data_IF_225989629703
#
_entry.id   IF_225989629703
#
_cell.length_a   1.000
_cell.length_b   1.000
_cell.length_c   1.000
_cell.angle_alpha   90.00
_cell.angle_beta   90.00
_cell.angle_gamma   90.00
#
_symmetry.space_group_name_H-M   'P 1'
#
loop_
_entity.id
_entity.type
_entity.pdbx_description
1 polymer ?
#
# COMPACT_ATOMS: atom_id res chain seq x y z
N UNK A 1 -11.67 -3.68 18.45
CA UNK A 1 -11.64 -4.46 19.41
C UNK A 1 -12.36 -3.33 20.57
N UNK A 2 -12.94 -4.66 21.72
CA UNK A 2 -14.25 -3.57 22.63
C UNK A 2 -12.94 -2.93 23.28
N UNK A 3 -13.69 -1.97 23.49
CA UNK A 3 -12.66 -0.92 24.99
C UNK A 3 -11.90 -2.41 26.12
N UNK A 4 -12.78 -2.82 26.63
CA UNK A 4 -12.25 -4.21 27.46
C UNK A 4 -11.29 -5.16 26.90
N UNK A 5 -10.95 -5.33 25.84
CA UNK A 5 -9.67 -6.13 25.40
C UNK A 5 -8.25 -5.15 25.27
N UNK A 6 -8.95 -3.90 25.36
CA UNK A 6 -7.43 -2.56 25.12
C UNK A 6 -6.34 -3.04 26.74
N UNK A 7 -5.57 -3.66 27.09
CA UNK A 7 -4.71 -3.92 28.41
C UNK A 7 -4.06 -2.22 28.11
N UNK A 8 -3.56 -1.61 29.20
CA UNK A 8 -3.42 -0.47 29.45
C UNK A 8 -2.05 -0.47 29.38
N UNK A 9 -1.50 0.07 28.83
CA UNK A 9 0.35 -0.24 28.15
C UNK A 9 0.97 1.36 29.33
N UNK A 10 1.70 0.48 30.29
CA UNK A 10 2.63 1.50 31.17
C UNK A 10 3.41 1.41 30.46
N UNK A 11 4.27 1.57 29.82
CA UNK A 11 5.43 1.93 29.56
C UNK A 11 5.54 1.73 27.38
N UNK A 12 6.55 2.47 27.12
CA UNK A 12 6.69 2.41 25.62
C UNK A 12 6.66 1.60 25.48
N UNK A 13 5.66 1.57 24.24
CA UNK A 13 6.19 0.05 23.20
C UNK A 13 6.14 0.68 22.02
N UNK A 14 6.90 0.63 20.75
CA UNK A 14 7.69 0.47 19.45
C UNK A 14 7.07 -0.80 18.14
N UNK A 15 6.64 -0.39 17.92
CA UNK A 15 6.50 -1.33 16.90
C UNK A 15 6.86 -0.48 15.09
N UNK A 16 7.91 -1.63 14.69
CA UNK A 16 8.21 -1.62 13.21
C UNK A 16 7.57 -2.80 12.56
N UNK A 17 6.86 -1.47 11.62
CA UNK A 17 5.66 -2.33 10.58
C UNK A 17 6.23 -2.35 9.15
N UNK A 18 6.43 -3.39 8.54
CA UNK A 18 6.64 -3.53 7.60
C UNK A 18 6.06 -4.86 6.26
N UNK A 19 6.51 -4.94 5.17
CA UNK A 19 5.75 -5.74 4.31
C UNK A 19 4.20 -5.56 3.44
N UNK A 20 3.45 -4.49 3.74
CA UNK A 20 2.43 -4.10 3.12
C UNK A 20 2.19 -2.68 4.30
N UNK A 21 1.68 -1.96 2.93
CA UNK A 21 1.57 -0.72 3.51
C UNK A 21 0.21 -0.59 4.77
N UNK A 22 0.54 -0.17 5.65
CA UNK A 22 -0.70 0.32 7.13
C UNK A 22 -1.50 1.16 6.60
N UNK A 23 -3.31 1.09 6.33
CA UNK A 23 -3.72 2.29 6.16
C UNK A 23 -4.04 2.95 7.52
N UNK A 24 -3.49 4.49 7.19
CA UNK A 24 -3.66 5.57 8.25
C UNK A 24 -4.35 5.31 9.52
N UNK A 25 -5.48 4.91 9.39
CA UNK A 25 -6.30 4.44 9.81
C UNK A 25 -5.96 3.64 11.04
N UNK A 26 -5.32 2.36 10.50
CA UNK A 26 -5.05 1.47 11.52
C UNK A 26 -3.48 2.01 12.30
N UNK A 27 -2.79 2.62 11.86
CA UNK A 27 -1.84 3.39 12.63
C UNK A 27 -2.35 4.08 13.45
N UNK A 28 -3.50 4.93 13.05
CA UNK A 28 -4.11 5.76 14.48
C UNK A 28 -4.78 5.25 15.41
N UNK A 29 -5.21 4.35 14.95
CA UNK A 29 -5.61 3.15 15.99
C UNK A 29 -4.99 2.26 17.03
N UNK A 30 -3.89 1.99 16.55
CA UNK A 30 -2.51 1.86 17.15
C UNK A 30 -1.72 2.82 18.26
N UNK A 31 -1.77 3.78 17.28
CA UNK A 31 -1.26 4.99 18.50
C UNK A 31 -2.29 5.31 19.52
N UNK A 32 -3.49 5.22 19.21
CA UNK A 32 -4.33 5.35 20.62
C UNK A 32 -3.91 4.27 21.87
N UNK A 33 -3.94 3.38 21.62
CA UNK A 33 -3.28 2.52 22.67
C UNK A 33 -2.01 2.43 22.90
N UNK A 34 -1.37 3.80 22.84
CA UNK A 34 0.15 4.06 23.12
C UNK A 34 1.46 3.55 22.35
N UNK A 35 1.19 2.81 21.83
CA UNK A 35 2.19 2.08 20.61
C UNK A 35 2.46 3.07 19.80
N UNK A 36 3.79 3.22 20.14
CA UNK A 36 4.93 4.02 18.84
C UNK A 36 4.63 3.55 17.43
N UNK A 37 4.61 3.92 15.98
CA UNK A 37 4.69 2.93 14.86
C UNK A 37 5.81 3.45 13.80
N UNK A 38 6.93 2.98 14.03
CA UNK A 38 7.61 3.32 12.70
C UNK A 38 7.49 2.53 11.62
N UNK A 39 7.34 3.19 10.56
CA UNK A 39 6.45 2.28 8.98
C UNK A 39 8.14 2.16 8.58
N UNK A 40 8.46 1.03 7.87
CA UNK A 40 9.68 0.83 7.27
C UNK A 40 9.23 -0.06 5.98
N UNK A 41 10.13 0.14 4.93
CA UNK A 41 9.98 -0.36 3.35
C UNK A 41 11.16 -1.30 2.72
N UNK A 42 11.11 -2.13 2.60
CA UNK A 42 11.79 -2.96 1.54
C UNK A 42 11.01 -4.73 1.65
N UNK A 43 12.40 -5.18 0.70
CA UNK A 43 12.19 -6.28 0.03
C UNK A 43 13.10 -7.55 0.05
N UNK A 44 12.91 -8.29 -0.33
CA UNK A 44 13.78 -9.98 -0.26
C UNK A 44 14.89 -9.41 -0.38
N UNK A 45 14.53 -8.80 -2.17
CA UNK A 45 15.77 -8.48 -2.95
C UNK A 45 16.55 -7.38 -2.51
N UNK A 46 16.60 -6.60 -1.49
CA UNK A 46 17.27 -5.69 -0.82
C UNK A 46 18.14 -6.08 0.86
N UNK A 47 17.19 -6.90 1.16
CA UNK A 47 18.18 -7.83 2.31
C UNK A 47 17.63 -6.88 3.57
N UNK A 48 16.17 -6.62 3.33
CA UNK A 48 15.42 -6.24 4.60
C UNK A 48 14.76 -4.44 4.00
N UNK A 49 14.81 -3.39 5.03
CA UNK A 49 14.35 -2.56 4.95
C UNK A 49 15.23 -1.23 4.59
N UNK A 50 14.70 -0.78 3.36
CA UNK A 50 15.99 0.42 2.91
C UNK A 50 15.21 1.69 2.87
N UNK A 51 13.85 2.04 3.31
CA UNK A 51 13.23 3.13 3.60
C UNK A 51 12.56 3.31 5.05
N UNK A 52 12.68 4.59 5.78
CA UNK A 52 12.17 4.59 7.25
C UNK A 52 11.32 5.83 7.19
N UNK A 53 10.37 5.82 7.62
CA UNK A 53 9.70 7.03 8.12
C UNK A 53 9.90 7.58 8.96
N UNK A 54 11.21 8.57 9.02
CA UNK A 54 11.51 9.33 9.83
C UNK A 54 10.87 10.27 10.58
N UNK A 55 11.06 10.18 12.15
CA UNK A 55 10.30 10.96 12.78
C UNK A 55 11.09 12.22 13.18
N UNK A 56 9.97 13.76 12.77
CA UNK A 56 10.26 14.70 13.38
C UNK A 56 9.84 15.43 14.51
N UNK A 57 10.43 15.78 15.23
CA UNK A 57 9.63 16.31 16.67
C UNK A 57 8.63 17.43 16.29
N UNK A 58 8.65 18.14 15.44
CA UNK A 58 8.03 19.27 15.05
C UNK A 58 6.46 18.45 14.72
N UNK A 59 6.28 17.29 14.56
CA UNK A 59 5.09 16.63 14.03
C UNK A 59 4.04 15.94 15.30
N UNK A 60 4.88 16.25 16.61
CA UNK A 60 4.28 15.34 17.62
C UNK A 60 3.21 16.53 17.70
N UNK A 61 2.82 17.64 17.79
CA UNK A 61 1.83 18.45 17.99
C UNK A 61 1.01 18.64 16.75
N UNK A 62 0.99 17.42 15.63
CA UNK A 62 0.32 17.41 14.98
C UNK A 62 -1.14 16.75 14.87
N UNK A 63 -2.34 16.93 14.82
CA UNK A 63 -3.17 15.99 15.56
C UNK A 63 -2.90 14.90 14.95
N UNK A 64 -3.65 13.85 15.84
CA UNK A 64 -3.43 12.15 15.71
C UNK A 64 -3.64 11.87 13.96
N UNK A 65 -4.74 11.94 13.46
CA UNK A 65 -5.32 11.70 11.73
C UNK A 65 -3.86 12.42 10.81
N UNK A 66 -3.50 13.52 11.37
CA UNK A 66 -2.10 13.86 10.35
C UNK A 66 -0.74 12.96 10.75
N UNK A 67 -0.60 12.67 12.01
CA UNK A 67 0.49 12.37 11.91
C UNK A 67 0.53 10.69 11.60
N UNK A 68 -0.86 10.28 11.35
CA UNK A 68 -1.14 8.68 11.12
C UNK A 68 -0.97 8.75 9.70
N UNK A 69 -1.51 9.57 8.67
CA UNK A 69 -1.01 10.18 7.53
C UNK A 69 0.24 10.08 7.16
N UNK A 70 0.84 10.33 8.14
CA UNK A 70 2.53 10.87 7.77
C UNK A 70 2.82 9.32 7.62
N UNK A 71 3.05 9.12 9.05
CA UNK A 71 3.26 7.31 9.42
C UNK A 71 2.97 6.43 8.60
N UNK A 72 2.13 6.53 7.50
CA UNK A 72 1.84 5.73 6.62
C UNK A 72 2.46 5.64 5.23
N UNK A 73 3.40 7.04 5.12
CA UNK A 73 4.35 6.90 3.75
C UNK A 73 5.79 6.28 4.36
N UNK A 74 6.28 5.49 3.21
CA UNK A 74 7.53 4.70 3.47
C UNK A 74 8.64 5.12 4.01
N UNK A 75 8.84 6.63 3.78
CA UNK A 75 9.73 7.89 4.22
C UNK A 75 10.64 7.88 3.43
N UNK A 76 11.69 8.31 4.04
CA UNK A 76 13.03 8.36 3.35
C UNK A 76 14.26 7.01 3.44
N UNK A 77 15.31 7.39 2.48
CA UNK A 77 16.58 6.07 2.25
C UNK A 77 17.33 6.08 3.70
N UNK A 78 16.94 4.77 4.04
CA UNK A 78 17.79 4.23 5.08
C UNK A 78 18.98 4.11 4.66
N UNK A 79 20.18 4.48 5.92
CA UNK A 79 21.40 4.86 5.66
C UNK A 79 22.44 3.88 4.74
N UNK A 80 22.16 2.51 5.13
CA UNK A 80 22.45 1.44 4.42
C UNK A 80 23.00 0.64 3.07
N UNK A 81 22.06 1.58 2.01
CA UNK A 81 21.34 1.82 1.16
C UNK A 81 21.78 3.02 0.40
N UNK A 82 22.97 2.80 -1.05
CA UNK A 82 23.59 3.58 -1.96
C UNK A 82 22.35 4.76 -2.32
N UNK A 83 21.55 4.12 -2.85
CA UNK A 83 20.68 5.06 -3.72
C UNK A 83 19.25 4.35 -3.80
N UNK A 84 18.47 5.26 -3.72
CA UNK A 84 16.81 5.78 -3.86
C UNK A 84 16.21 6.44 -5.02
N UNK A 85 15.76 6.15 -6.08
CA UNK A 85 15.08 7.05 -6.63
C UNK A 85 13.62 6.73 -7.56
N UNK A 86 12.85 7.82 -7.14
CA UNK A 86 11.83 7.37 -7.76
C UNK A 86 11.52 8.18 -9.22
N UNK A 87 11.48 7.38 -10.42
CA UNK A 87 11.77 7.77 -11.94
C UNK A 87 10.71 6.94 -12.64
N UNK A 88 10.62 7.69 -14.11
CA UNK A 88 9.95 7.07 -15.06
C UNK A 88 10.94 5.11 -15.52
N UNK A 89 10.14 4.41 -15.81
CA UNK A 89 10.78 3.03 -15.50
C UNK A 89 11.23 3.08 -16.84
N UNK A 90 10.93 3.79 -18.12
CA UNK A 90 11.95 3.53 -19.09
C UNK A 90 12.77 4.33 -19.47
N UNK A 91 12.83 5.48 -19.11
CA UNK A 91 13.67 7.00 -19.36
C UNK A 91 14.88 6.75 -18.16
N UNK A 92 14.63 6.29 -17.01
CA UNK A 92 15.13 6.98 -15.66
C UNK A 92 15.49 7.98 -15.59
N UNK A 93 14.44 8.62 -15.54
CA UNK A 93 14.68 9.87 -15.33
C UNK A 93 13.66 10.52 -14.07
N UNK A 94 14.27 11.04 -12.98
CA UNK A 94 13.31 11.06 -12.04
C UNK A 94 12.29 12.41 -12.28
N UNK A 95 11.11 11.80 -11.47
CA UNK A 95 10.02 12.14 -11.35
C UNK A 95 10.21 13.81 -10.98
N UNK A 96 9.45 14.37 -10.67
CA UNK A 96 9.34 15.85 -9.96
C UNK A 96 8.67 15.67 -8.81
N UNK A 97 9.56 16.15 -7.19
CA UNK A 97 9.21 16.13 -5.89
C UNK A 97 8.06 16.80 -5.88
N UNK A 98 6.35 16.64 -6.57
CA UNK A 98 5.38 17.07 -6.19
C UNK A 98 3.92 16.55 -5.41
N UNK A 99 4.53 15.18 -5.01
CA UNK A 99 3.63 14.37 -4.32
C UNK A 99 2.43 13.41 -5.29
N UNK A 100 2.64 14.25 -6.72
CA UNK A 100 1.47 13.48 -7.79
C UNK A 100 2.01 12.63 -8.60
N UNK A 101 3.77 13.07 -9.21
CA UNK A 101 3.90 12.29 -10.34
C UNK A 101 4.37 10.99 -9.85
N UNK A 102 3.95 9.71 -10.60
CA UNK A 102 4.25 8.77 -10.46
C UNK A 102 5.13 8.08 -11.00
N UNK A 103 5.93 7.50 -10.52
CA UNK A 103 7.07 6.81 -10.92
C UNK A 103 7.52 5.27 -10.08
N UNK A 104 8.32 5.05 -10.70
CA UNK A 104 8.75 3.48 -9.95
C UNK A 104 10.09 3.38 -9.13
N UNK A 105 10.30 3.25 -8.23
CA UNK A 105 10.95 3.35 -7.23
C UNK A 105 11.99 2.26 -7.81
N UNK A 106 13.10 2.89 -7.86
CA UNK A 106 14.94 2.35 -8.20
C UNK A 106 15.54 2.24 -7.03
N UNK A 107 16.61 0.96 -6.73
CA UNK A 107 17.36 1.08 -5.45
C UNK A 107 18.62 0.51 -5.97
N UNK A 108 19.82 0.80 -5.28
CA UNK A 108 21.29 0.74 -5.59
C UNK A 108 21.92 0.36 -4.32
N UNK A 109 22.71 -0.33 -4.42
CA UNK A 109 23.72 -0.74 -3.28
C UNK A 109 23.79 -1.99 -3.36
N UNK A 110 25.08 -2.24 -1.99
CA UNK A 110 25.41 -3.96 -1.56
C UNK A 110 24.26 -4.60 -1.32
N UNK A 111 23.40 -3.75 -0.10
CA UNK A 111 22.50 -4.57 0.15
C UNK A 111 21.52 -5.21 -1.10
N UNK A 112 21.19 -4.56 -1.96
CA UNK A 112 20.24 -5.16 -2.92
C UNK A 112 20.87 -6.87 -3.57
N UNK A 113 20.38 -7.98 -3.66
CA UNK A 113 20.49 -9.12 -4.57
C UNK A 113 21.51 -8.82 -5.49
N UNK A 114 22.37 -9.69 -5.97
CA UNK A 114 22.94 -10.07 -7.07
C UNK A 114 22.09 -10.54 -8.48
N UNK A 115 21.30 -11.71 -7.89
CA UNK A 115 20.51 -12.03 -9.11
C UNK A 115 19.74 -13.26 -8.15
N UNK A 116 18.31 -13.29 -9.49
CA UNK A 116 17.43 -14.22 -9.22
C UNK A 116 18.05 -15.48 -9.44
N UNK A 117 17.98 -16.62 -8.59
CA UNK A 117 18.44 -18.21 -8.93
C UNK A 117 17.74 -18.61 -10.04
N UNK A 118 18.93 -19.02 -10.54
CA UNK A 118 18.37 -19.73 -12.16
C UNK A 118 17.61 -18.92 -13.20
N UNK A 119 17.34 -17.53 -13.04
CA UNK A 119 16.79 -17.03 -13.82
C UNK A 119 17.22 -15.90 -14.47
N UNK A 120 18.39 -15.93 -15.12
CA UNK A 120 18.82 -14.64 -15.56
C UNK A 120 18.39 -13.49 -16.39
N UNK A 121 17.54 -14.20 -17.10
CA UNK A 121 16.33 -13.09 -18.32
C UNK A 121 15.54 -11.93 -16.67
N UNK A 122 14.69 -12.99 -15.75
CA UNK A 122 14.40 -11.81 -14.86
C UNK A 122 15.19 -10.95 -14.15
N UNK A 123 16.74 -11.47 -13.61
CA UNK A 123 17.60 -10.43 -13.28
C UNK A 123 17.96 -9.62 -14.56
N UNK A 124 18.23 -9.77 -15.83
CA UNK A 124 18.33 -8.69 -16.54
C UNK A 124 17.57 -7.79 -16.73
N UNK A 125 16.68 -8.55 -16.83
CA UNK A 125 15.14 -7.29 -16.28
C UNK A 125 14.97 -6.04 -15.50
N UNK A 126 15.28 -7.08 -14.33
CA UNK A 126 15.38 -6.60 -12.96
C UNK A 126 16.56 -5.46 -12.45
N UNK A 127 17.82 -5.14 -13.65
CA UNK A 127 18.45 -4.74 -13.59
C UNK A 127 18.89 -3.57 -14.79
N UNK A 128 17.64 -3.71 -15.11
CA UNK A 128 18.02 -2.79 -16.48
C UNK A 128 18.89 -1.08 -16.03
N UNK A 129 19.08 -0.72 -17.07
CA UNK A 129 19.96 0.70 -16.76
C UNK A 129 20.88 0.70 -15.37
N UNK A 130 20.81 -0.35 -14.86
CA UNK A 130 22.31 -0.49 -13.66
C UNK A 130 21.72 -0.16 -11.88
N UNK A 131 20.58 -0.03 -12.38
CA UNK A 131 19.14 0.45 -10.96
C UNK A 131 18.34 -1.03 -10.90
N UNK A 132 18.21 -1.52 -9.40
CA UNK A 132 17.43 -2.56 -9.19
C UNK A 132 15.76 -1.86 -9.42
N UNK A 133 15.23 -2.60 -9.94
CA UNK A 133 13.82 -1.95 -10.63
C UNK A 133 13.04 -2.99 -9.96
N UNK A 134 12.08 -2.66 -8.24
CA UNK A 134 11.37 -2.66 -7.48
C UNK A 134 10.17 -3.27 -7.81
N UNK A 135 9.53 -2.74 -8.80
CA UNK A 135 7.55 -3.23 -9.55
C UNK A 135 6.87 -2.26 -8.57
N UNK A 136 7.33 -1.38 -7.72
CA UNK A 136 6.75 -0.82 -6.85
C UNK A 136 6.71 0.76 -7.82
N UNK A 137 5.41 1.31 -7.48
CA UNK A 137 4.94 2.32 -7.83
C UNK A 137 4.83 3.71 -6.66
N UNK A 138 5.47 4.49 -6.78
CA UNK A 138 5.50 5.89 -5.81
C UNK A 138 5.19 7.26 -6.31
N UNK A 139 4.88 7.76 -5.53
CA UNK A 139 4.98 9.19 -5.26
C UNK A 139 6.67 9.65 -4.63
N UNK A 140 6.92 11.03 -4.73
CA UNK A 140 8.05 11.68 -4.18
C UNK A 140 7.81 13.18 -3.40
N UNK A 141 7.81 13.18 -2.43
CA UNK A 141 6.72 14.59 -1.76
C UNK A 141 7.55 15.57 -1.94
N UNK A 142 7.24 16.75 -1.75
CA UNK A 142 8.64 17.93 -1.27
C UNK A 142 9.47 17.98 -0.36
N UNK A 143 9.13 16.89 0.49
CA UNK A 143 10.32 17.09 1.95
C UNK A 143 10.84 16.01 1.88
N UNK A 144 10.95 15.08 0.44
CA UNK A 144 11.74 14.36 0.00
C UNK A 144 11.32 12.12 0.45
N UNK A 145 10.26 12.58 1.50
CA UNK A 145 9.70 11.42 1.47
C UNK A 145 8.71 10.58 0.30
N UNK A 146 8.93 9.22 0.36
CA UNK A 146 8.72 8.77 -0.87
C UNK A 146 7.21 8.00 0.01
N UNK A 147 6.02 8.11 -0.82
CA UNK A 147 4.58 7.21 -0.60
C UNK A 147 4.44 6.31 -2.17
N UNK A 148 4.19 4.94 -1.40
CA UNK A 148 3.75 4.26 -2.43
C UNK A 148 2.00 4.48 -2.63
N UNK A 149 2.05 3.99 -3.97
CA UNK A 149 0.84 4.38 -4.89
C UNK A 149 0.06 2.89 -4.71
N UNK A 150 0.86 2.30 -5.72
CA UNK A 150 0.64 0.52 -6.36
C UNK A 150 1.91 0.08 -6.25
N UNK A 151 1.62 -1.58 -6.53
CA UNK A 151 2.31 -2.26 -7.66
C UNK A 151 2.05 -2.45 -8.89
N UNK A 152 3.20 -2.18 -10.19
CA UNK A 152 2.81 -1.79 -11.14
C UNK A 152 1.89 -2.77 -11.73
N UNK A 153 2.01 -4.57 -11.07
CA UNK A 153 0.89 -5.76 -11.57
C UNK A 153 -0.17 -5.71 -10.76
N UNK A 154 -0.80 -4.52 -10.31
CA UNK A 154 -1.84 -4.07 -9.17
C UNK A 154 -2.68 -3.08 -9.18
N UNK A 155 -2.04 -1.85 -10.25
CA UNK A 155 -2.46 -0.96 -10.73
C UNK A 155 -3.88 -1.33 -11.60
N UNK A 156 -5.36 -1.10 -11.54
CA UNK A 156 -6.16 -1.50 -12.73
C UNK A 156 -6.38 -0.34 -13.41
N UNK A 157 -6.60 -0.86 -15.01
CA UNK A 157 -6.13 -0.42 -16.16
C UNK A 157 -8.11 -0.50 -16.96
N UNK A 158 -8.30 0.77 -16.04
CA UNK A 158 -9.83 0.45 -16.57
C UNK A 158 -10.21 2.00 -17.31
N UNK A 159 -10.20 1.64 -18.99
CA UNK A 159 -10.82 2.96 -20.09
C UNK A 159 -9.77 3.68 -19.96
N UNK A 160 -8.44 3.09 -20.04
CA UNK A 160 -7.61 4.10 -20.40
C UNK A 160 -6.78 4.33 -18.92
N UNK A 161 -7.65 4.83 -17.60
CA UNK A 161 -7.05 5.40 -16.67
C UNK A 161 -6.43 4.52 -15.57
N UNK A 162 -5.55 4.89 -14.58
CA UNK A 162 -4.32 4.06 -14.09
C UNK A 162 -5.73 4.20 -12.43
N UNK A 163 -5.75 3.16 -11.91
CA UNK A 163 -6.80 2.91 -10.68
C UNK A 163 -5.45 2.64 -9.70
N UNK A 164 -5.36 3.10 -8.83
CA UNK A 164 -4.64 2.82 -7.62
C UNK A 164 -5.19 1.67 -6.58
N UNK A 165 -5.05 0.63 -6.26
CA UNK A 165 -5.80 -0.63 -5.56
C UNK A 165 -5.28 -0.02 -4.44
N UNK A 166 -4.61 0.59 -3.77
CA UNK A 166 -3.94 1.14 -2.07
C UNK A 166 -5.25 2.37 -1.98
N UNK A 167 -5.00 3.06 -2.83
CA UNK A 167 -6.22 4.28 -3.04
C UNK A 167 -7.27 4.15 -2.53
N UNK A 168 -8.00 2.82 -3.20
CA UNK A 168 -9.52 1.97 -2.60
C UNK A 168 -9.47 1.78 -1.43
N UNK A 169 -8.65 0.88 -0.83
CA UNK A 169 -8.35 -0.08 0.11
C UNK A 169 -8.50 0.67 1.21
N UNK A 170 -7.69 2.27 1.09
CA UNK A 170 -7.73 3.31 2.09
C UNK A 170 -8.99 4.02 2.26
N UNK A 171 -9.87 4.31 1.36
CA UNK A 171 -11.13 4.50 1.47
C UNK A 171 -12.28 3.36 2.20
N UNK A 172 -11.96 2.32 1.68
CA UNK A 172 -12.32 1.08 2.22
C UNK A 172 -12.91 1.14 3.68
N UNK A 173 -11.36 0.97 4.05
CA UNK A 173 -10.66 0.87 5.67
C UNK A 173 -11.34 2.31 6.29
N UNK A 174 -11.88 3.55 5.72
CA UNK A 174 -12.84 4.42 6.32
C UNK A 174 -13.74 4.49 6.66
N UNK A 175 -14.60 2.80 5.98
CA UNK A 175 -15.91 2.90 6.38
C UNK A 175 -16.24 1.89 7.68
N UNK A 176 -17.22 2.49 8.24
CA UNK A 176 -17.26 1.91 9.68
C UNK A 176 -17.44 0.41 10.04
N UNK A 177 -18.05 -0.46 8.77
CA UNK A 177 -18.15 -1.65 9.12
C UNK A 177 -16.90 -2.68 8.54
N UNK A 178 -16.31 -1.93 7.86
CA UNK A 178 -15.42 -2.25 7.19
C UNK A 178 -14.12 -3.06 8.31
N UNK A 179 -13.64 -4.27 8.30
CA UNK A 179 -12.93 -5.08 8.90
C UNK A 179 -11.57 -5.44 8.25
N UNK A 180 -11.60 -5.79 7.19
CA UNK A 180 -10.65 -5.57 5.99
C UNK A 180 -11.21 -5.78 4.70
N UNK A 181 -10.26 -4.82 3.87
CA UNK A 181 -10.38 -4.99 2.81
C UNK A 181 -9.14 -5.28 1.03
N UNK A 182 -9.48 -5.52 0.26
CA UNK A 182 -8.49 -5.58 -0.90
C UNK A 182 -9.34 -5.38 -1.83
N UNK A 183 -8.72 -5.11 -2.86
CA UNK A 183 -9.19 -4.38 -4.20
C UNK A 183 -8.04 -5.20 -5.17
N UNK A 184 -9.25 -6.16 -6.03
CA UNK A 184 -7.98 -6.11 -7.77
C UNK A 184 -8.25 -5.75 -8.49
N UNK A 185 -7.95 -5.88 -10.05
CA UNK A 185 -8.78 -6.34 -11.22
C UNK A 185 -9.75 -6.87 -11.27
N UNK A 186 -10.33 -6.69 -12.13
CA UNK A 186 -11.86 -8.05 -12.80
C UNK A 186 -11.56 -7.54 -14.33
N UNK A 187 -11.59 -8.49 -15.55
CA UNK A 187 -11.68 -8.33 -17.02
C UNK A 187 -13.12 -7.38 -16.73
N UNK A 188 -13.19 -6.62 -17.94
CA UNK A 188 -14.55 -6.18 -18.40
C UNK A 188 -14.72 -5.61 -19.73
N UNK A 189 -15.36 -6.43 -20.42
CA UNK A 189 -15.29 -6.42 -21.95
C UNK A 189 -15.33 -4.52 -22.67
N UNK A 190 -16.09 -3.89 -21.62
CA UNK A 190 -16.19 -2.79 -22.45
C UNK A 190 -14.75 -1.45 -21.66
N UNK A 191 -14.44 -2.12 -20.81
CA UNK A 191 -13.05 -0.82 -19.75
C UNK A 191 -11.62 -2.17 -19.97
N UNK A 192 -11.92 -2.89 -20.08
CA UNK A 192 -10.47 -4.29 -20.12
C UNK A 192 -10.06 -4.54 -18.51
N UNK A 193 -10.45 -3.47 -17.66
CA UNK A 193 -10.80 -4.00 -16.50
C UNK A 193 -11.69 -2.64 -15.76
N UNK A 194 -12.23 -3.67 -14.85
CA UNK A 194 -12.67 -2.81 -13.10
C UNK A 194 -12.49 -3.24 -11.77
N UNK A 195 -12.55 -2.00 -11.44
CA UNK A 195 -12.08 -2.42 -9.68
C UNK A 195 -12.66 -3.33 -9.33
N UNK A 196 -12.41 -4.38 -8.97
CA UNK A 196 -13.16 -5.16 -7.78
C UNK A 196 -12.82 -5.55 -6.36
N UNK A 197 -13.87 -5.09 -5.53
CA UNK A 197 -13.31 -4.82 -4.12
C UNK A 197 -14.16 -6.19 -3.18
N UNK A 198 -12.80 -7.03 -2.75
CA UNK A 198 -13.16 -8.19 -1.67
C UNK A 198 -12.89 -7.65 -0.18
N UNK A 199 -14.19 -7.79 0.38
CA UNK A 199 -14.44 -7.22 1.94
C UNK A 199 -14.57 -8.01 2.96
N UNK A 200 -14.10 -8.14 4.22
CA UNK A 200 -14.57 -8.89 5.46
C UNK A 200 -15.29 -7.76 6.02
N UNK A 201 -16.42 -8.10 6.30
CA UNK A 201 -17.14 -7.41 7.56
C UNK A 201 -16.88 -7.50 9.01
N UNK A 202 -16.84 -6.53 9.94
CA UNK A 202 -17.44 -7.01 11.33
C UNK A 202 -18.17 -7.38 11.64
N UNK A 203 -18.20 -7.97 12.47
CA UNK A 203 -19.34 -8.76 13.38
C UNK A 203 -20.83 -8.59 13.91
N UNK A 204 -20.40 -7.26 13.94
CA UNK A 204 -21.70 -6.14 14.07
C UNK A 204 -22.37 -5.67 13.25
N UNK A 205 -21.73 -6.12 11.69
CA UNK A 205 -22.18 -5.72 10.76
C UNK A 205 -22.35 -6.37 9.49
N UNK A 206 -22.69 -7.62 10.24
CA UNK A 206 -23.55 -8.62 9.24
C UNK A 206 -24.51 -8.06 8.30
N UNK A 207 -24.94 -8.07 7.24
CA UNK A 207 -25.78 -7.77 6.20
C UNK A 207 -25.77 -6.46 5.40
N UNK A 208 -25.10 -5.68 5.39
CA UNK A 208 -24.66 -4.85 5.16
C UNK A 208 -24.39 -5.17 3.43
N UNK A 209 -25.26 -4.06 2.59
CA UNK A 209 -25.43 -4.33 1.54
C UNK A 209 -24.31 -3.33 0.91
N UNK A 210 -23.68 -4.29 -0.67
CA UNK A 210 -23.34 -3.84 -1.41
C UNK A 210 -23.18 -2.43 -1.82
N UNK A 211 -24.18 -1.88 -2.49
CA UNK A 211 -24.78 -0.62 -2.85
C UNK A 211 -24.21 0.57 -1.48
N UNK A 212 -23.99 -0.27 -0.12
CA UNK A 212 -24.27 0.82 0.80
C UNK A 212 -22.39 1.11 0.43
N UNK A 213 -21.89 0.09 0.41
CA UNK A 213 -20.03 0.46 0.43
C UNK A 213 -19.51 1.42 -0.94
N UNK A 214 -20.60 1.31 -1.84
CA UNK A 214 -20.53 1.78 -3.34
C UNK A 214 -21.14 3.25 -2.81
N UNK A 215 -22.01 3.61 -2.46
CA UNK A 215 -22.50 4.97 -2.25
C UNK A 215 -21.13 5.47 -1.26
N UNK A 216 -20.25 4.67 -0.40
CA UNK A 216 -19.59 5.46 0.58
C UNK A 216 -18.45 5.48 -0.59
N UNK A 217 -18.13 4.69 -1.40
CA UNK A 217 -16.84 5.06 -2.11
C UNK A 217 -17.20 6.15 -3.46
N UNK A 218 -18.44 6.88 -3.36
CA UNK A 218 -18.92 7.81 -4.50
C UNK A 218 -18.53 9.10 -3.59
N UNK A 219 -18.96 9.00 -2.31
CA UNK A 219 -18.42 10.28 -1.39
C UNK A 219 -17.04 10.66 -1.51
N UNK A 220 -16.34 9.71 -2.21
CA UNK A 220 -14.91 9.95 -1.75
C UNK A 220 -14.07 9.85 -2.28
N UNK A 221 -14.05 9.08 -3.99
CA UNK A 221 -13.13 8.61 -4.70
C UNK A 221 -14.05 9.49 -6.01
N UNK A 222 -13.18 9.38 -7.12
CA UNK A 222 -13.52 9.97 -8.63
C UNK A 222 -14.51 8.84 -8.90
N UNK A 223 -15.39 9.14 -10.11
CA UNK A 223 -16.79 8.10 -10.33
C UNK A 223 -15.69 6.89 -10.93
N UNK A 224 -14.76 7.18 -11.55
CA UNK A 224 -13.81 5.81 -12.27
C UNK A 224 -13.32 5.22 -11.41
N UNK A 225 -13.10 5.54 -10.57
CA UNK A 225 -12.48 4.83 -9.15
C UNK A 225 -12.83 3.69 -8.72
N UNK A 226 -14.50 3.96 -8.64
CA UNK A 226 -15.30 2.93 -7.75
C UNK A 226 -15.61 2.11 -8.20
N UNK A 227 -15.49 0.80 -6.79
CA UNK A 227 -15.44 -0.16 -7.27
C UNK A 227 -16.68 -0.69 -8.26
N UNK A 228 -16.92 -1.61 -8.99
CA UNK A 228 -18.35 -2.21 -9.93
C UNK A 228 -18.60 -3.60 -9.38
N UNK A 229 -17.83 -4.51 -8.40
CA UNK A 229 -18.07 -5.49 -8.21
C UNK A 229 -17.59 -5.46 -7.00
N UNK A 230 -18.67 -5.68 -5.47
CA UNK A 230 -17.99 -6.10 -4.12
C UNK A 230 -18.86 -7.32 -4.02
N UNK A 231 -17.60 -7.81 -3.05
CA UNK A 231 -17.65 -9.33 -2.41
C UNK A 231 -17.66 -9.47 -0.71
N UNK A 232 -18.81 -9.88 -0.59
CA UNK A 232 -18.15 -10.05 1.47
C UNK A 232 -17.67 -11.64 1.42
N UNK A 233 -16.42 -11.30 1.88
CA UNK A 233 -15.84 -12.81 2.39
C UNK A 233 -14.79 -13.22 3.04
N UNK A 234 -14.33 -13.72 3.87
CA UNK A 234 -12.72 -13.64 4.27
C UNK A 234 -11.80 -13.47 3.18
N UNK A 235 -10.53 -12.70 3.45
CA UNK A 235 -9.48 -12.77 2.63
C UNK A 235 -8.68 -13.67 2.89
N UNK A 236 -7.74 -14.19 1.78
CA UNK A 236 -7.27 -15.21 1.86
C UNK A 236 -5.77 -14.75 2.53
N UNK A 237 -4.75 -14.85 3.40
CA UNK A 237 -3.79 -14.66 3.63
C UNK A 237 -2.43 -15.76 3.96
N UNK A 238 -1.13 -15.14 3.62
CA UNK A 238 -0.46 -16.33 4.29
C UNK A 238 0.04 -16.41 5.33
N UNK A 239 0.62 -16.83 6.30
CA UNK A 239 1.09 -17.38 7.69
C UNK A 239 1.81 -16.06 8.38
N UNK A 240 2.01 -14.95 7.38
CA UNK A 240 2.55 -13.80 7.92
C UNK A 240 1.38 -12.71 8.02
N UNK A 241 0.44 -13.41 7.86
CA UNK A 241 -1.40 -12.17 7.43
C UNK A 241 -1.02 -11.38 6.47
N UNK A 242 -0.33 -11.39 5.28
CA UNK A 242 -0.12 -10.73 3.70
C UNK A 242 -1.05 -11.39 2.78
N UNK A 243 -2.31 -10.33 2.18
CA UNK A 243 -3.32 -10.72 1.51
C UNK A 243 -2.67 -11.16 -0.08
N UNK A 244 -3.25 -12.32 0.39
CA UNK A 244 -2.69 -13.25 -1.25
C UNK A 244 -3.50 -12.32 -2.67
N UNK A 245 -3.42 -11.42 -2.74
CA UNK A 245 -3.97 -10.57 -4.15
C UNK A 245 -4.15 -11.87 -5.25
N UNK A 246 -2.68 -12.56 -5.82
CA UNK A 246 -3.17 -13.67 -6.69
C UNK A 246 -4.41 -14.61 -6.59
N UNK A 247 -4.74 -14.34 -5.63
CA UNK A 247 -5.94 -15.95 -5.22
C UNK A 247 -7.40 -14.81 -5.78
N UNK A 248 -7.34 -13.22 -4.85
CA UNK A 248 -8.23 -12.48 -5.62
C UNK A 248 -8.58 -12.14 -6.81
N UNK A 249 -7.83 -12.30 -7.16
CA UNK A 249 -7.58 -11.94 -8.69
C UNK A 249 -8.18 -13.24 -9.82
N UNK A 250 -8.10 -14.76 -9.26
CA UNK A 250 -8.65 -15.88 -9.66
C UNK A 250 -9.52 -15.23 -9.80
N UNK A 251 -10.23 -15.48 -8.61
CA UNK A 251 -12.01 -15.20 -7.84
C UNK A 251 -12.46 -14.28 -8.78
N UNK A 252 -11.84 -12.72 -8.90
CA UNK A 252 -12.69 -12.09 -9.51
C UNK A 252 -12.58 -12.00 -11.28
N UNK A 253 -12.27 -12.75 -11.58
CA UNK A 253 -11.63 -13.77 -13.34
C UNK A 253 -13.30 -14.66 -13.31
N UNK A 254 -13.85 -14.95 -12.07
CA UNK A 254 -14.53 -16.12 -12.23
C UNK A 254 -15.86 -15.62 -11.76
N UNK A 255 -16.17 -14.45 -11.24
CA UNK A 255 -17.67 -13.63 -11.66
C UNK A 255 -18.12 -13.16 -12.88
#
# INVERSE_FOLDING_TARGET
MPDSAKAAIDHPVHAMVAGAAPPAKVIGAVEEMGIRVTHVYGLTEVYGPVTVCAWHGEWDDLPLERRAAIKSRQGVRYPTLEGVMVADPKTLEPVPRDGQSIGEIFMRGNTVMKVYLKNPSATEEAFAGGWFHTGDLEVCNPDGYIEIRDRLKDIIISGGENISTIELEGVLYRHPAVLEAAVVARPDEKWGETPCAFITLKSDHQGLAESEIVAFCREHLAAFKIPRTVVFSELPKTSTGKIQKYVLREWAAAL
#
